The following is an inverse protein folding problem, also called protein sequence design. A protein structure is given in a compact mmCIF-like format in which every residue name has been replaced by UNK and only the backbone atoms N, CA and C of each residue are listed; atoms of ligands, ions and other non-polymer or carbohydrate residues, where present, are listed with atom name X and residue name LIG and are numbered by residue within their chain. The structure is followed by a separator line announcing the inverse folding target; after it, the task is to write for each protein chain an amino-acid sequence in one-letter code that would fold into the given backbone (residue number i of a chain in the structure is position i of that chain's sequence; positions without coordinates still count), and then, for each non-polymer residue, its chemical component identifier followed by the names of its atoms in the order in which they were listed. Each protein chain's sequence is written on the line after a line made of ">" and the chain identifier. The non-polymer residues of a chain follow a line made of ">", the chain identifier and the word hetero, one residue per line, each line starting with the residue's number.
data_IF_163911903648
#
_entry.id   IF_163911903648
#
_cell.length_a   1.000
_cell.length_b   1.000
_cell.length_c   1.000
_cell.angle_alpha   90.00
_cell.angle_beta   90.00
_cell.angle_gamma   90.00
#
_symmetry.space_group_name_H-M   'P 1'
#
loop_
_entity.id
_entity.type
_entity.pdbx_description
1 polymer ?
#
# COMPACT_ATOMS: atom_id res chain seq x y z
N UNK A 1 7.53 -37.11 48.94
CA UNK A 1 6.96 -35.25 48.06
C UNK A 1 8.35 -34.67 47.74
N UNK A 2 8.20 -34.33 46.43
CA UNK A 2 8.87 -33.18 46.16
C UNK A 2 9.02 -31.54 46.81
N UNK A 3 8.04 -31.88 48.06
CA UNK A 3 7.77 -30.46 48.62
C UNK A 3 9.08 -29.59 48.93
N UNK A 4 9.31 -28.59 48.89
CA UNK A 4 10.15 -27.47 49.74
C UNK A 4 10.03 -27.59 51.23
N UNK A 5 11.62 -28.34 51.62
CA UNK A 5 11.57 -27.93 53.02
C UNK A 5 11.75 -27.08 53.58
N UNK A 6 11.48 -26.27 54.46
CA UNK A 6 12.22 -25.12 55.11
C UNK A 6 12.39 -25.54 56.46
N UNK A 7 13.74 -24.68 56.93
CA UNK A 7 14.16 -25.35 58.22
C UNK A 7 13.22 -24.56 59.32
N UNK A 8 13.67 -25.56 60.26
CA UNK A 8 12.47 -25.01 61.26
C UNK A 8 13.43 -23.99 62.32
N UNK A 9 14.55 -24.35 62.40
CA UNK A 9 15.52 -23.58 63.25
C UNK A 9 15.93 -22.40 63.16
N UNK A 10 15.98 -22.20 61.81
CA UNK A 10 16.42 -20.69 60.79
C UNK A 10 14.98 -20.21 59.99
N UNK A 11 14.30 -20.65 59.85
CA UNK A 11 13.42 -20.56 58.87
C UNK A 11 13.36 -20.43 57.19
N UNK A 12 12.61 -20.06 56.63
CA UNK A 12 12.56 -19.80 55.35
C UNK A 12 11.57 -19.03 54.21
N UNK A 13 11.64 -19.13 53.12
CA UNK A 13 10.57 -18.20 52.78
C UNK A 13 10.31 -19.37 51.33
N UNK A 14 8.81 -19.35 51.06
CA UNK A 14 8.50 -20.21 49.77
C UNK A 14 7.56 -19.25 49.10
N UNK A 15 7.38 -19.48 47.50
CA UNK A 15 7.00 -18.87 47.30
C UNK A 15 6.14 -19.75 45.52
N UNK A 16 5.09 -19.85 45.54
CA UNK A 16 3.91 -20.08 44.52
C UNK A 16 3.81 -19.03 43.33
N UNK A 17 3.62 -19.66 42.76
CA UNK A 17 2.80 -18.70 41.55
C UNK A 17 1.73 -19.40 40.88
N UNK A 18 0.87 -18.94 40.80
CA UNK A 18 -0.39 -19.49 40.10
C UNK A 18 -0.88 -18.45 39.01
N UNK A 19 -1.70 -18.56 38.29
CA UNK A 19 -1.77 -18.00 36.86
C UNK A 19 -3.71 -18.14 36.63
N UNK A 20 -4.62 -17.39 36.19
CA UNK A 20 -5.93 -17.50 36.41
C UNK A 20 -6.20 -17.01 34.87
N UNK A 21 -7.15 -17.71 33.69
CA UNK A 21 -7.50 -16.76 32.97
C UNK A 21 -8.40 -15.79 33.19
N UNK A 22 -8.31 -14.51 32.60
CA UNK A 22 -9.01 -13.51 33.60
C UNK A 22 -10.83 -13.65 32.97
N UNK A 23 -11.97 -13.48 33.77
CA UNK A 23 -13.22 -13.26 33.87
C UNK A 23 -13.36 -12.17 33.86
N UNK A 24 -14.94 -11.68 33.78
CA UNK A 24 -15.39 -10.02 33.88
C UNK A 24 -15.40 -10.03 35.36
N UNK A 25 -16.04 -11.01 36.08
CA UNK A 25 -16.15 -10.92 37.46
C UNK A 25 -15.45 -10.96 38.25
N UNK A 26 -13.94 -11.00 38.30
CA UNK A 26 -12.43 -10.74 38.43
C UNK A 26 -12.48 -8.81 38.67
N UNK A 27 -13.10 -8.01 38.20
CA UNK A 27 -12.90 -7.27 38.48
C UNK A 27 -13.69 -6.52 39.87
N UNK A 28 -14.42 -7.65 39.99
CA UNK A 28 -15.39 -7.19 41.49
C UNK A 28 -14.55 -8.74 42.41
N UNK A 29 -13.97 -9.03 42.37
CA UNK A 29 -13.37 -9.99 43.43
C UNK A 29 -12.63 -10.06 44.77
N UNK A 30 -12.49 -10.51 45.41
CA UNK A 30 -11.66 -10.61 46.50
C UNK A 30 -11.01 -12.21 46.32
N UNK A 31 -9.44 -11.66 46.69
CA UNK A 31 -8.24 -13.00 46.48
C UNK A 31 -7.93 -13.20 47.79
N UNK A 32 -8.29 -14.47 47.84
CA UNK A 32 -7.36 -14.97 49.48
C UNK A 32 -6.85 -16.13 49.16
N UNK A 33 -6.15 -16.35 50.40
CA UNK A 33 -4.88 -17.59 50.78
C UNK A 33 -5.42 -18.09 51.51
N UNK A 34 -5.60 -19.42 51.40
CA UNK A 34 -6.35 -20.61 52.43
C UNK A 34 -5.11 -21.58 52.74
N UNK A 35 -5.32 -21.75 53.69
CA UNK A 35 -4.04 -22.98 54.81
C UNK A 35 -4.62 -24.33 55.04
N UNK A 36 -4.42 -25.30 54.52
CA UNK A 36 -4.53 -26.88 54.99
C UNK A 36 -3.11 -27.00 55.67
N UNK A 37 -3.28 -27.08 56.67
CA UNK A 37 -1.97 -28.06 57.66
C UNK A 37 -1.88 -29.42 57.99
N UNK A 38 -0.82 -29.78 58.12
CA UNK A 38 -0.60 -31.46 58.40
C UNK A 38 0.18 -31.23 59.28
N UNK A 39 -0.09 -32.14 60.87
CA UNK A 39 1.06 -32.46 61.42
C UNK A 39 0.72 -33.79 61.83
N UNK A 40 1.10 -34.56 61.58
CA UNK A 40 1.05 -36.04 61.76
C UNK A 40 -0.26 -36.11 61.07
N UNK A 41 -1.41 -37.67 61.91
CA UNK A 41 -3.13 -37.32 61.44
C UNK A 41 -3.37 -36.60 61.81
N UNK A 42 -3.43 -35.04 62.10
CA UNK A 42 -3.47 -33.82 62.53
C UNK A 42 -3.82 -32.67 61.73
N UNK A 43 -4.80 -32.48 61.00
CA UNK A 43 -5.20 -31.41 60.22
C UNK A 43 -5.53 -29.91 61.26
N UNK A 44 -4.84 -28.80 60.56
CA UNK A 44 -5.56 -27.57 61.44
C UNK A 44 -5.68 -26.57 60.64
N UNK A 45 -6.59 -26.02 60.48
CA UNK A 45 -6.75 -24.70 59.91
C UNK A 45 -6.42 -23.80 60.34
N UNK A 46 -5.99 -22.38 59.69
CA UNK A 46 -5.26 -21.35 59.78
C UNK A 46 -6.32 -20.52 59.09
N UNK A 47 -7.07 -19.42 59.29
CA UNK A 47 -7.67 -18.24 59.04
C UNK A 47 -7.17 -17.92 57.54
N UNK A 48 -8.63 -17.53 56.37
CA UNK A 48 -8.17 -17.17 55.14
C UNK A 48 -7.50 -15.66 55.32
N UNK A 49 -6.40 -16.03 54.47
CA UNK A 49 -5.70 -14.00 54.56
C UNK A 49 -5.93 -13.53 52.90
N UNK A 50 -6.88 -12.44 52.96
CA UNK A 50 -7.08 -11.71 52.21
C UNK A 50 -5.88 -11.25 51.90
N UNK A 51 -5.59 -11.33 50.19
CA UNK A 51 -4.26 -10.74 49.86
C UNK A 51 -4.89 -9.70 48.53
N UNK A 52 -5.90 -9.38 47.96
CA UNK A 52 -5.69 -8.92 47.09
C UNK A 52 -7.96 -8.00 46.79
N UNK A 53 -8.25 -7.14 46.06
CA UNK A 53 -9.12 -6.66 45.85
C UNK A 53 -9.57 -6.26 44.18
N UNK A 54 -10.38 -7.33 43.55
CA UNK A 54 -10.36 -7.22 42.02
C UNK A 54 -9.14 -7.07 41.52
N UNK A 55 -9.48 -6.89 40.14
CA UNK A 55 -8.06 -6.77 39.14
C UNK A 55 -8.61 -5.72 38.44
N UNK A 56 -7.31 -5.26 38.06
CA UNK A 56 -6.94 -3.87 37.33
C UNK A 56 -7.15 -4.47 36.15
N UNK A 57 -8.30 -4.68 34.52
CA UNK A 57 -8.14 -4.82 33.41
C UNK A 57 -8.44 -4.15 32.77
N UNK A 58 -7.65 -2.42 32.46
CA UNK A 58 -7.29 -1.68 31.68
C UNK A 58 -7.12 -1.87 30.61
N UNK A 59 -5.94 -3.29 30.60
CA UNK A 59 -5.61 -4.15 29.22
C UNK A 59 -6.83 -5.00 28.08
N UNK A 60 -8.11 -4.74 28.65
CA UNK A 60 -9.08 -5.55 28.27
C UNK A 60 -10.40 -4.57 27.89
N UNK A 61 -9.68 -3.18 27.80
CA UNK A 61 -10.32 -2.39 27.14
C UNK A 61 -10.56 -2.50 25.13
N UNK A 62 -11.69 -2.73 24.76
CA UNK A 62 -12.40 -3.11 23.37
C UNK A 62 -11.66 -1.69 23.04
N UNK A 63 -10.54 -1.18 22.70
CA UNK A 63 -10.01 0.11 21.64
C UNK A 63 -9.57 -0.98 20.15
N UNK A 64 -9.59 -1.32 20.40
CA UNK A 64 -9.84 -2.44 18.84
C UNK A 64 -10.83 -2.24 18.01
N UNK A 65 -12.29 -1.84 18.59
CA UNK A 65 -13.45 -1.64 17.92
C UNK A 65 -13.39 -0.50 17.66
N UNK A 66 -12.65 0.77 18.02
CA UNK A 66 -12.33 1.59 17.68
C UNK A 66 -11.00 2.02 16.49
N UNK A 67 -10.75 0.90 16.10
CA UNK A 67 -9.26 0.89 15.18
C UNK A 67 -9.39 1.27 13.97
N UNK A 68 -8.41 1.98 12.83
CA UNK A 68 -8.78 2.28 11.90
C UNK A 68 -9.02 0.47 10.87
N UNK A 69 -9.62 0.79 10.18
CA UNK A 69 -9.83 -0.69 9.34
C UNK A 69 -9.06 -0.27 7.59
N UNK A 70 -8.26 -0.85 7.58
CA UNK A 70 -7.36 -0.73 6.09
C UNK A 70 -8.14 -0.44 5.14
N UNK A 71 -7.93 0.40 4.18
CA UNK A 71 -8.70 1.41 2.80
C UNK A 71 -7.60 0.07 1.74
N UNK A 72 -8.61 0.09 0.89
CA UNK A 72 -8.26 -0.55 -0.27
C UNK A 72 -8.42 0.20 -1.47
N UNK A 73 -7.11 1.40 -1.84
CA UNK A 73 -7.08 3.15 -2.82
C UNK A 73 -7.62 2.14 -4.50
N UNK A 74 -7.89 2.95 -5.20
CA UNK A 74 -8.35 3.22 -6.40
C UNK A 74 -6.73 3.07 -6.46
N UNK A 75 -7.01 2.88 -8.43
CA UNK A 75 -5.78 2.91 -9.09
C UNK A 75 -5.77 3.99 -10.13
N UNK A 76 -6.86 4.88 -9.47
CA UNK A 76 -7.06 6.30 -10.95
C UNK A 76 -6.15 7.00 -11.27
N UNK A 77 -5.72 6.73 -12.30
CA UNK A 77 -5.08 8.21 -12.97
C UNK A 77 -5.36 8.77 -14.48
N UNK A 78 -5.90 10.05 -14.42
CA UNK A 78 -6.64 11.28 -14.79
C UNK A 78 -5.70 11.23 -16.20
N UNK A 79 -4.11 10.92 -16.07
CA UNK A 79 -2.99 11.10 -16.79
C UNK A 79 -2.76 9.97 -17.35
N UNK A 80 -2.49 9.50 -18.09
CA UNK A 80 -1.73 7.83 -18.27
C UNK A 80 -1.15 8.28 -19.79
N UNK A 81 0.22 8.40 -19.85
CA UNK A 81 1.03 8.64 -20.61
C UNK A 81 1.30 7.69 -21.69
N UNK A 82 1.52 7.85 -22.99
CA UNK A 82 1.21 6.39 -24.08
C UNK A 82 2.30 7.44 -25.15
N UNK A 83 3.10 6.01 -25.70
CA UNK A 83 3.76 6.74 -27.03
C UNK A 83 3.37 5.92 -27.91
N UNK A 84 3.51 6.30 -29.11
CA UNK A 84 3.11 4.94 -30.33
C UNK A 84 4.60 5.49 -31.63
N UNK A 85 5.12 3.99 -31.65
CA UNK A 85 5.94 4.28 -32.77
C UNK A 85 5.69 3.69 -34.25
N UNK A 86 6.91 4.34 -34.82
CA UNK A 86 7.01 3.69 -35.76
C UNK A 86 8.39 3.70 -36.43
N UNK A 87 8.57 3.36 -37.29
CA UNK A 87 10.35 2.96 -38.35
C UNK A 87 10.47 3.45 -40.00
N UNK A 88 11.04 3.66 -40.13
CA UNK A 88 11.31 4.28 -41.97
C UNK A 88 13.33 4.03 -41.97
N UNK A 89 12.87 2.49 -42.92
CA UNK A 89 14.20 2.13 -42.92
C UNK A 89 14.76 2.21 -44.47
N UNK A 90 16.40 2.86 -43.99
CA UNK A 90 17.10 2.99 -45.14
C UNK A 90 18.26 1.73 -45.68
N UNK A 91 18.51 1.97 -46.76
CA UNK A 91 19.09 1.28 -48.00
C UNK A 91 20.75 1.12 -47.21
N UNK A 92 21.83 0.65 -47.25
CA UNK A 92 23.43 0.79 -47.51
C UNK A 92 23.39 2.06 -47.70
N UNK A 93 24.31 2.60 -47.38
CA UNK A 93 24.37 4.47 -47.42
C UNK A 93 24.03 5.40 -47.93
N UNK A 94 22.67 5.00 -48.20
CA UNK A 94 21.29 6.09 -48.31
C UNK A 94 20.69 6.95 -47.31
N UNK A 95 20.42 8.01 -47.37
CA UNK A 95 19.51 8.58 -46.88
C UNK A 95 17.85 9.41 -47.05
N UNK A 96 18.26 8.94 -48.68
CA UNK A 96 16.44 9.34 -49.06
C UNK A 96 15.77 8.27 -48.48
N UNK A 97 14.01 9.14 -48.24
CA UNK A 97 12.46 8.29 -48.13
C UNK A 97 12.62 7.41 -48.95
N UNK A 98 12.17 6.42 -49.08
CA UNK A 98 11.74 5.49 -50.16
C UNK A 98 10.42 5.20 -50.25
N UNK A 99 9.51 5.65 -51.07
CA UNK A 99 7.97 5.37 -51.22
C UNK A 99 7.64 4.29 -50.81
N UNK A 100 7.98 3.31 -50.17
CA UNK A 100 7.65 1.78 -49.43
C UNK A 100 7.64 1.95 -48.20
N UNK A 101 8.42 2.82 -47.54
CA UNK A 101 8.62 3.23 -46.36
C UNK A 101 7.53 3.74 -46.13
N UNK A 102 7.65 4.82 -46.68
CA UNK A 102 6.51 6.00 -46.21
C UNK A 102 5.26 5.42 -46.45
N UNK A 103 4.86 4.53 -47.23
CA UNK A 103 3.41 3.50 -47.45
C UNK A 103 3.18 2.37 -46.21
N UNK A 104 4.15 2.16 -45.37
CA UNK A 104 4.16 0.74 -44.74
C UNK A 104 3.05 1.33 -43.85
N UNK A 105 1.95 -0.37 -43.19
CA UNK A 105 1.05 -0.06 -42.59
C UNK A 105 1.80 0.65 -41.36
N UNK A 106 2.92 0.57 -40.64
CA UNK A 106 3.67 0.94 -39.34
C UNK A 106 3.19 2.57 -39.19
N UNK A 107 3.88 3.30 -40.30
CA UNK A 107 4.16 4.68 -40.27
C UNK A 107 2.50 5.36 -40.78
N UNK A 108 1.68 4.28 -41.75
CA UNK A 108 0.26 4.70 -41.43
C UNK A 108 -0.74 4.67 -40.14
N UNK A 109 -0.29 3.36 -39.29
CA UNK A 109 -0.85 3.53 -38.28
C UNK A 109 -0.41 4.42 -37.25
N UNK A 110 0.90 5.15 -37.49
CA UNK A 110 1.57 6.10 -36.59
C UNK A 110 0.81 7.13 -37.42
N UNK A 111 0.44 7.96 -38.48
CA UNK A 111 0.03 9.00 -38.92
C UNK A 111 -1.45 9.29 -38.50
N UNK A 112 -2.24 8.23 -38.56
CA UNK A 112 -3.62 8.31 -38.25
C UNK A 112 -3.76 8.10 -36.54
N UNK A 113 -2.46 7.75 -35.52
CA UNK A 113 -2.85 8.07 -34.24
C UNK A 113 -2.47 9.51 -34.40
N UNK A 114 -1.15 10.00 -34.51
CA UNK A 114 -0.78 11.61 -34.40
C UNK A 114 -2.28 12.15 -34.79
N UNK A 115 -2.78 11.97 -36.05
CA UNK A 115 -3.73 12.89 -36.20
C UNK A 115 -5.31 13.06 -34.98
N UNK A 116 -5.48 11.54 -35.01
CA UNK A 116 -6.52 11.10 -33.21
C UNK A 116 -6.28 11.94 -32.36
N UNK A 117 -4.96 11.86 -31.51
CA UNK A 117 -4.65 12.37 -30.63
C UNK A 117 -4.63 13.91 -30.71
N UNK A 118 -4.12 14.56 -31.89
CA UNK A 118 -3.91 15.75 -32.31
C UNK A 118 -5.64 15.96 -32.23
N UNK A 119 -6.93 15.51 -33.16
CA UNK A 119 -7.56 16.37 -33.40
C UNK A 119 -8.91 16.21 -32.04
N UNK A 120 -8.65 14.85 -31.34
CA UNK A 120 -9.32 14.91 -30.22
C UNK A 120 -8.85 15.19 -28.86
N UNK A 121 -8.63 16.79 -28.57
CA UNK A 121 -8.01 17.38 -27.52
C UNK A 121 -8.96 17.61 -26.34
N UNK A 122 -9.78 17.02 -26.24
CA UNK A 122 -10.99 16.47 -24.78
C UNK A 122 -9.97 15.36 -24.41
N UNK A 123 -9.78 14.21 -24.99
CA UNK A 123 -9.51 12.69 -24.53
C UNK A 123 -7.78 12.76 -24.79
N UNK A 124 -7.27 13.46 -25.44
CA UNK A 124 -5.93 13.40 -25.84
C UNK A 124 -4.78 14.64 -25.56
N UNK A 125 -3.87 14.79 -25.09
CA UNK A 125 -3.29 15.83 -25.34
C UNK A 125 -1.75 15.30 -26.15
N UNK A 126 -1.04 15.55 -27.29
CA UNK A 126 0.20 15.38 -27.93
C UNK A 126 0.98 16.03 -27.13
N UNK A 127 2.07 15.47 -26.78
CA UNK A 127 3.02 16.24 -26.31
C UNK A 127 4.77 16.78 -27.34
N UNK A 128 5.14 15.76 -27.87
CA UNK A 128 5.72 15.50 -29.00
C UNK A 128 6.04 14.78 -30.07
N UNK A 129 6.70 15.05 -30.84
CA UNK A 129 6.86 13.68 -31.81
C UNK A 129 8.69 13.50 -32.00
N UNK A 130 8.93 12.41 -31.74
CA UNK A 130 10.77 12.89 -31.22
C UNK A 130 10.83 11.78 -32.28
N UNK A 131 11.79 11.98 -33.20
CA UNK A 131 12.93 11.63 -34.63
C UNK A 131 14.50 11.09 -33.83
N UNK A 132 14.10 9.83 -33.92
CA UNK A 132 15.68 9.41 -33.52
C UNK A 132 16.48 8.28 -35.08
N UNK A 133 17.33 9.28 -36.04
CA UNK A 133 18.00 8.72 -36.84
C UNK A 133 19.13 8.00 -36.28
N UNK A 134 19.55 6.72 -37.50
CA UNK A 134 20.61 6.13 -36.77
C UNK A 134 21.76 5.64 -38.21
N UNK A 135 22.84 5.60 -38.20
CA UNK A 135 23.29 4.78 -38.92
C UNK A 135 23.89 3.36 -38.64
N UNK A 136 24.09 2.36 -39.32
CA UNK A 136 24.73 0.91 -38.94
C UNK A 136 26.32 0.99 -38.31
N UNK A 137 26.93 0.56 -37.76
CA UNK A 137 28.09 0.68 -37.70
C UNK A 137 29.00 -0.19 -38.24
N UNK A 138 29.25 -0.18 -39.71
CA UNK A 138 29.53 -0.81 -40.76
C UNK A 138 30.85 0.08 -42.02
N UNK A 139 30.10 1.58 -41.84
CA UNK A 139 30.64 2.38 -42.78
C UNK A 139 31.80 3.67 -41.98
N UNK A 140 32.79 3.54 -41.53
CA UNK A 140 33.56 4.27 -40.55
C UNK A 140 32.89 5.65 -40.13
N UNK A 141 33.22 6.27 -39.25
CA UNK A 141 32.38 7.36 -38.01
C UNK A 141 32.10 8.97 -38.89
N UNK A 142 32.81 8.45 -39.86
CA UNK A 142 32.49 10.60 -40.79
C UNK A 142 31.77 9.92 -41.52
N UNK A 143 31.49 8.91 -42.22
CA UNK A 143 30.79 8.57 -43.46
C UNK A 143 29.12 8.30 -42.45
N UNK A 144 29.52 7.38 -41.56
CA UNK A 144 28.23 7.13 -40.90
C UNK A 144 27.47 8.20 -39.82
N UNK A 145 28.30 9.54 -39.19
CA UNK A 145 28.09 10.54 -39.11
C UNK A 145 26.82 11.32 -39.82
N UNK A 146 27.42 11.67 -41.33
CA UNK A 146 26.89 12.39 -42.22
C UNK A 146 25.45 11.89 -42.52
N UNK A 147 25.36 10.07 -42.77
CA UNK A 147 24.43 9.21 -43.16
C UNK A 147 23.19 9.67 -41.46
N UNK A 148 23.61 9.41 -40.56
CA UNK A 148 22.96 9.85 -39.54
C UNK A 148 21.72 10.92 -39.38
N UNK A 149 22.82 12.07 -39.67
CA UNK A 149 22.31 13.45 -39.77
C UNK A 149 21.35 13.65 -40.54
N UNK A 150 21.63 13.01 -42.16
CA UNK A 150 20.68 13.37 -43.43
C UNK A 150 19.59 12.22 -43.19
N UNK A 151 19.78 11.32 -42.70
CA UNK A 151 18.33 10.82 -41.95
C UNK A 151 17.39 11.44 -41.43
N UNK A 152 17.87 11.60 -40.23
CA UNK A 152 16.82 13.05 -39.47
C UNK A 152 16.21 14.11 -40.16
N UNK A 153 17.56 14.48 -41.26
CA UNK A 153 16.93 16.00 -41.19
C UNK A 153 16.38 15.80 -42.29
N UNK A 154 16.16 14.36 -43.38
CA UNK A 154 15.06 14.25 -44.30
C UNK A 154 13.62 13.70 -43.12
N UNK A 155 14.05 12.90 -42.51
CA UNK A 155 12.80 12.37 -42.14
C UNK A 155 12.03 13.77 -41.21
N UNK A 156 13.16 14.81 -40.66
CA UNK A 156 12.20 15.37 -39.42
C UNK A 156 11.08 16.53 -40.94
N UNK A 157 11.55 16.96 -41.85
CA UNK A 157 11.99 17.82 -43.05
C UNK A 157 10.42 16.86 -43.52
N UNK A 158 10.12 15.26 -43.86
CA UNK A 158 9.12 14.84 -44.32
C UNK A 158 7.90 14.72 -43.16
N UNK A 159 8.07 14.63 -41.57
CA UNK A 159 7.18 14.70 -40.54
C UNK A 159 6.66 16.32 -40.63
N UNK A 160 7.37 17.55 -40.28
CA UNK A 160 7.22 18.71 -40.38
C UNK A 160 5.80 18.94 -41.72
N UNK A 161 5.92 18.55 -42.85
CA UNK A 161 5.31 18.61 -43.86
C UNK A 161 3.89 17.53 -43.79
N UNK A 162 4.06 16.51 -43.39
CA UNK A 162 2.48 15.97 -42.57
C UNK A 162 2.12 16.13 -41.77
N UNK A 163 2.55 17.12 -40.61
CA UNK A 163 2.20 17.83 -39.62
C UNK A 163 1.29 18.94 -40.41
N UNK A 164 1.59 19.65 -40.73
CA UNK A 164 1.62 20.91 -41.87
C UNK A 164 0.36 20.85 -42.72
N UNK A 165 0.35 19.44 -43.46
CA UNK A 165 -0.77 18.78 -43.70
C UNK A 165 -2.14 18.48 -43.25
N UNK A 166 -1.34 18.40 -41.80
CA UNK A 166 -3.12 18.01 -40.82
C UNK A 166 -3.34 19.01 -40.05
N UNK A 167 -2.81 20.36 -40.22
CA UNK A 167 -2.54 21.29 -39.45
C UNK A 167 -2.63 20.85 -38.00
N UNK A 168 -1.81 20.05 -37.63
CA UNK A 168 -1.65 19.74 -36.62
C UNK A 168 -0.29 21.03 -35.75
N UNK A 169 -0.16 21.47 -35.17
CA UNK A 169 0.88 22.19 -33.65
C UNK A 169 1.74 21.10 -33.10
N UNK A 170 2.73 20.82 -33.18
CA UNK A 170 3.61 20.03 -32.08
C UNK A 170 5.10 20.29 -32.19
N UNK A 171 6.13 20.15 -30.91
CA UNK A 171 7.08 20.15 -31.17
C UNK A 171 7.32 18.85 -31.53
N UNK A 172 8.49 19.04 -32.79
CA UNK A 172 9.25 17.85 -33.22
C UNK A 172 10.47 18.18 -32.89
N UNK A 173 11.16 17.13 -32.02
CA UNK A 173 12.24 17.05 -31.37
C UNK A 173 13.36 15.63 -32.21
N UNK A 174 14.39 16.08 -33.30
CA UNK A 174 15.07 15.20 -33.88
C UNK A 174 16.59 14.97 -33.40
N UNK A 175 16.90 14.32 -33.17
CA UNK A 175 18.15 13.64 -33.05
C UNK A 175 18.67 12.59 -33.72
N UNK A 176 19.71 12.43 -33.44
CA UNK A 176 21.37 11.58 -34.09
C UNK A 176 22.20 10.44 -33.85
N UNK A 177 22.27 9.18 -34.33
CA UNK A 177 23.36 8.37 -33.44
C UNK A 177 23.96 8.27 -34.86
N UNK A 178 25.42 8.48 -34.80
CA UNK A 178 26.36 7.90 -35.86
C UNK A 178 26.32 6.28 -35.85
N UNK A 179 26.69 5.65 -35.10
CA UNK A 179 26.50 4.38 -35.00
C UNK A 179 26.05 3.65 -33.71
N UNK A 180 24.71 3.08 -33.86
CA UNK A 180 24.25 2.35 -33.34
C UNK A 180 24.64 1.19 -32.32
N UNK A 181 25.53 1.35 -31.56
CA UNK A 181 26.24 0.43 -30.82
C UNK A 181 25.53 -0.53 -30.06
N UNK A 182 24.47 0.31 -29.24
CA UNK A 182 23.65 -0.36 -28.56
C UNK A 182 22.77 -0.79 -29.09
N UNK A 183 21.90 -0.50 -30.17
CA UNK A 183 21.01 -1.51 -31.44
C UNK A 183 21.54 -2.52 -31.59
N UNK A 184 22.90 -2.31 -31.52
CA UNK A 184 23.80 -3.69 -32.43
C UNK A 184 23.75 -4.48 -31.24
N UNK A 185 24.18 -4.29 -30.07
CA UNK A 185 24.41 -4.95 -29.11
C UNK A 185 22.93 -6.12 -28.87
N UNK A 186 21.82 -5.29 -29.13
CA UNK A 186 20.68 -5.35 -28.57
C UNK A 186 19.85 -6.32 -29.51
N UNK A 187 20.14 -6.10 -30.82
CA UNK A 187 20.12 -7.12 -31.93
C UNK A 187 20.36 -8.21 -31.90
N UNK A 188 21.71 -8.32 -31.86
CA UNK A 188 22.82 -9.24 -31.66
C UNK A 188 22.19 -10.42 -30.56
N UNK A 189 22.18 -9.86 -28.93
CA UNK A 189 21.67 -10.85 -28.56
C UNK A 189 20.21 -11.58 -28.73
N UNK A 190 19.56 -11.18 -28.99
CA UNK A 190 17.87 -11.70 -29.17
C UNK A 190 18.18 -12.58 -30.96
N UNK A 191 19.62 -12.21 -31.42
CA UNK A 191 19.25 -13.35 -32.77
C UNK A 191 19.65 -14.62 -32.67
N UNK A 192 19.60 -15.39 -33.50
CA UNK A 192 20.28 -16.79 -33.58
C UNK A 192 21.67 -17.12 -34.65
N UNK A 193 22.64 -16.16 -34.35
CA UNK A 193 23.66 -16.07 -35.12
C UNK A 193 24.49 -16.71 -34.52
N UNK A 194 25.85 -17.27 -35.70
CA UNK A 194 26.83 -18.43 -34.83
C UNK A 194 27.21 -17.29 -34.08
N UNK A 195 27.94 -17.69 -33.43
CA UNK A 195 29.37 -17.40 -32.00
C UNK A 195 28.94 -16.10 -31.83
N UNK A 196 27.60 -15.81 -31.41
CA UNK A 196 26.88 -14.38 -30.60
C UNK A 196 27.40 -14.36 -29.49
N UNK A 197 27.55 -14.99 -28.36
CA UNK A 197 28.50 -14.78 -27.48
C UNK A 197 30.26 -14.09 -27.60
N UNK A 198 30.89 -14.61 -28.71
CA UNK A 198 32.06 -13.99 -29.16
C UNK A 198 31.64 -12.48 -29.87
N UNK A 199 30.88 -12.12 -30.77
CA UNK A 199 30.04 -10.91 -30.62
C UNK A 199 30.18 -10.09 -29.57
N UNK A 200 29.44 -10.36 -28.67
CA UNK A 200 28.88 -9.55 -27.57
C UNK A 200 30.16 -9.68 -26.37
N UNK A 201 31.09 -9.98 -26.53
CA UNK A 201 32.16 -10.22 -26.07
C UNK A 201 33.06 -9.04 -26.21
N UNK A 202 33.18 -9.31 -27.67
CA UNK A 202 33.95 -7.84 -28.93
C UNK A 202 32.97 -6.51 -27.76
N UNK A 203 31.96 -7.05 -28.26
CA UNK A 203 31.19 -5.27 -28.11
C UNK A 203 31.39 -4.60 -26.36
N UNK A 204 31.11 -5.61 -25.48
CA UNK A 204 31.84 -5.12 -24.50
C UNK A 204 33.08 -5.03 -24.12
N UNK A 205 34.25 -5.18 -24.79
CA UNK A 205 35.82 -5.32 -24.26
C UNK A 205 36.25 -4.32 -25.41
N UNK A 206 35.91 -3.72 -25.79
CA UNK A 206 36.04 -2.89 -26.97
C UNK A 206 35.48 -1.34 -26.80
N UNK A 207 35.45 -0.05 -26.37
CA UNK A 207 34.88 0.87 -26.36
C UNK A 207 34.45 1.54 -27.71
N UNK A 208 35.93 1.79 -27.83
CA UNK A 208 36.67 2.62 -29.36
C UNK A 208 35.82 2.25 -30.70
N UNK A 209 35.06 2.67 -31.21
CA UNK A 209 34.23 2.41 -32.15
C UNK A 209 34.76 2.32 -33.75
N UNK A 210 35.76 2.91 -33.87
CA UNK A 210 36.61 2.00 -34.86
C UNK A 210 37.38 0.41 -34.60
N UNK A 211 37.99 0.21 -33.50
CA UNK A 211 38.00 -0.78 -32.91
C UNK A 211 37.33 -1.98 -33.24
N UNK A 212 36.44 -1.42 -32.45
CA UNK A 212 34.98 -2.38 -32.43
C UNK A 212 34.48 -2.46 -34.11
N UNK A 213 34.42 -1.84 -35.02
CA UNK A 213 34.00 -2.11 -36.37
C UNK A 213 34.95 -3.39 -37.13
N UNK A 214 36.63 -2.99 -36.61
CA UNK A 214 37.43 -3.58 -37.44
C UNK A 214 37.21 -5.61 -36.45
N UNK A 215 36.82 -5.34 -35.60
CA UNK A 215 37.06 -6.27 -34.70
C UNK A 215 35.65 -7.11 -34.82
N UNK A 216 34.66 -6.95 -35.43
CA UNK A 216 33.68 -7.44 -35.86
C UNK A 216 33.50 -7.70 -37.27
N UNK A 217 34.79 -6.66 -38.36
CA UNK A 217 34.53 -7.30 -39.59
C UNK A 217 35.35 -8.94 -39.79
N UNK A 218 36.22 -8.61 -38.73
CA UNK A 218 37.81 -9.76 -38.73
C UNK A 218 36.79 -11.00 -38.34
N UNK A 219 35.73 -11.45 -38.00
CA UNK A 219 35.05 -12.34 -37.70
C UNK A 219 34.15 -12.99 -38.75
N UNK A 220 34.87 -12.99 -39.98
CA UNK A 220 35.22 -13.08 -41.58
C UNK A 220 33.31 -14.06 -41.66
N UNK A 221 32.79 -14.85 -41.07
CA UNK A 221 32.13 -16.30 -41.38
C UNK A 221 30.93 -15.81 -41.30
N UNK A 222 30.86 -14.90 -40.12
CA UNK A 222 29.33 -14.27 -39.48
C UNK A 222 28.99 -12.84 -39.61
N UNK A 223 30.58 -12.07 -40.41
CA UNK A 223 30.23 -11.05 -40.61
C UNK A 223 29.03 -11.30 -41.62
N UNK A 224 29.25 -11.72 -42.46
CA UNK A 224 27.99 -12.06 -43.59
C UNK A 224 26.52 -12.35 -43.12
N UNK A 225 26.40 -12.90 -42.10
CA UNK A 225 25.08 -12.77 -41.37
C UNK A 225 24.87 -11.90 -40.73
N UNK A 226 25.78 -11.11 -40.01
CA UNK A 226 25.55 -9.82 -39.54
C UNK A 226 24.68 -8.97 -40.69
N UNK A 227 26.10 -8.77 -41.64
CA UNK A 227 25.10 -7.80 -42.78
C UNK A 227 24.26 -8.09 -43.30
N UNK A 228 23.83 -8.95 -43.55
CA UNK A 228 22.39 -9.81 -44.16
C UNK A 228 21.51 -9.01 -43.47
N UNK A 229 21.51 -9.78 -42.01
CA UNK A 229 20.24 -9.90 -41.14
C UNK A 229 20.23 -9.16 -40.23
N UNK A 230 21.51 -8.27 -39.51
CA UNK A 230 20.68 -7.26 -38.31
C UNK A 230 21.51 -6.13 -38.87
N UNK A 231 22.51 -5.69 -39.57
CA UNK A 231 23.01 -4.40 -40.14
C UNK A 231 21.95 -3.67 -40.89
N UNK A 232 20.98 -4.27 -41.43
CA UNK A 232 20.17 -3.90 -42.18
C UNK A 232 18.79 -3.11 -41.15
N UNK A 233 18.44 -3.62 -39.75
CA UNK A 233 18.03 -3.11 -39.01
C UNK A 233 18.17 -2.24 -38.45
N UNK A 234 19.37 -1.59 -38.06
CA UNK A 234 19.95 -0.53 -37.88
C UNK A 234 20.02 0.53 -38.36
N UNK A 235 19.73 0.81 -39.63
CA UNK A 235 19.71 1.55 -40.79
C UNK A 235 18.28 2.57 -40.64
N UNK A 236 17.83 2.72 -39.58
CA UNK A 236 16.48 3.41 -39.65
C UNK A 236 16.30 4.81 -38.63
N UNK A 237 15.12 5.47 -39.21
CA UNK A 237 14.79 6.64 -38.45
C UNK A 237 13.73 5.71 -37.66
N UNK A 238 13.37 5.87 -36.25
CA UNK A 238 12.53 5.66 -35.03
C UNK A 238 12.00 7.11 -35.04
N UNK A 239 10.21 6.98 -35.23
CA UNK A 239 9.50 8.09 -34.81
C UNK A 239 8.76 7.60 -33.64
N UNK A 240 8.50 8.47 -32.90
CA UNK A 240 7.71 8.23 -31.74
C UNK A 240 6.88 9.80 -30.99
N UNK A 241 5.78 9.83 -31.47
CA UNK A 241 4.80 10.17 -30.87
C UNK A 241 4.17 9.94 -29.42
N UNK A 242 4.58 11.36 -28.53
CA UNK A 242 4.48 10.87 -27.04
C UNK A 242 3.15 11.54 -26.73
N UNK A 243 1.96 10.82 -26.08
CA UNK A 243 1.06 11.80 -25.75
C UNK A 243 0.46 11.28 -24.85
N UNK A 244 -0.90 12.18 -24.11
CA UNK A 244 -1.18 12.12 -23.20
C UNK A 244 -2.81 11.40 -22.95
N UNK A 245 -3.18 10.21 -22.50
CA UNK A 245 -4.61 9.76 -22.25
C UNK A 245 -5.27 10.80 -21.08
N UNK A 246 -6.11 11.53 -21.50
CA UNK A 246 -6.68 12.40 -20.08
C UNK A 246 -8.16 11.33 -19.89
N UNK A 247 -8.34 11.03 -18.31
CA UNK A 247 -9.57 10.14 -18.00
C UNK A 247 -10.20 11.71 -17.60
N UNK A 248 -11.94 11.50 -17.33
CA UNK A 248 -12.64 12.38 -16.82
C UNK A 248 -12.34 13.13 -15.72
N UNK A 249 -12.78 14.65 -16.28
CA UNK A 249 -12.81 15.14 -14.73
C UNK A 249 -13.69 14.69 -13.20
N UNK A 250 -13.03 15.40 -12.27
CA UNK A 250 -13.97 14.81 -10.87
C UNK A 250 -15.77 15.25 -11.35
N UNK A 251 -16.05 15.87 -11.87
CA UNK A 251 -17.82 16.58 -12.21
C UNK A 251 -17.74 15.74 -13.40
N UNK A 252 -17.13 14.98 -14.27
CA UNK A 252 -17.88 14.16 -15.48
C UNK A 252 -17.92 12.56 -14.54
N UNK A 253 -16.81 12.44 -14.12
CA UNK A 253 -17.34 11.03 -13.22
C UNK A 253 -18.23 11.17 -11.89
N UNK A 254 -18.62 12.59 -11.40
CA UNK A 254 -19.95 12.40 -10.47
C UNK A 254 -20.99 12.08 -11.53
N UNK A 255 -20.84 13.25 -12.52
CA UNK A 255 -22.02 13.17 -13.17
C UNK A 255 -22.67 11.94 -13.89
N UNK A 256 -21.40 11.27 -14.11
CA UNK A 256 -21.55 9.98 -15.24
C UNK A 256 -22.06 8.44 -13.80
N UNK A 257 -21.38 8.88 -12.31
CA UNK A 257 -21.97 7.87 -11.66
C UNK A 257 -23.64 8.19 -11.33
N UNK A 258 -23.93 9.50 -11.33
CA UNK A 258 -25.54 9.79 -10.95
C UNK A 258 -26.37 9.36 -12.25
N UNK A 259 -26.01 9.76 -13.53
CA UNK A 259 -26.94 9.34 -14.57
C UNK A 259 -26.65 8.05 -15.04
N UNK A 260 -25.10 7.46 -15.34
CA UNK A 260 -25.08 6.00 -15.96
C UNK A 260 -23.56 5.58 -15.58
N UNK A 261 -23.35 5.12 -14.04
CA UNK A 261 -22.47 4.70 -13.43
C UNK A 261 -21.82 3.11 -14.32
N UNK A 262 -22.91 2.91 -15.55
CA UNK A 262 -21.82 1.81 -16.27
C UNK A 262 -20.44 1.99 -17.21
N UNK A 263 -20.95 3.42 -17.67
CA UNK A 263 -19.67 4.14 -18.45
C UNK A 263 -18.40 4.39 -17.18
N UNK A 264 -18.08 4.24 -16.49
CA UNK A 264 -17.16 4.49 -15.35
C UNK A 264 -16.30 2.86 -15.17
N UNK A 265 -15.51 3.43 -14.93
CA UNK A 265 -14.50 1.90 -14.92
C UNK A 265 -14.19 1.65 -13.20
N UNK A 266 -13.97 0.65 -12.80
CA UNK A 266 -13.88 0.13 -11.35
C UNK A 266 -12.91 1.16 -10.64
N UNK A 267 -11.62 1.50 -10.99
CA UNK A 267 -10.76 2.80 -11.30
C UNK A 267 -11.55 4.30 -10.49
N UNK A 268 -12.59 4.48 -11.76
CA UNK A 268 -13.07 5.64 -11.59
C UNK A 268 -14.62 5.51 -10.43
N UNK A 269 -15.18 4.25 -10.37
CA UNK A 269 -16.05 4.63 -9.36
C UNK A 269 -15.23 4.62 -7.73
N UNK A 270 -14.37 3.96 -7.78
CA UNK A 270 -13.61 3.72 -6.45
C UNK A 270 -12.72 4.67 -6.10
N UNK A 271 -12.48 5.80 -7.16
CA UNK A 271 -11.71 7.34 -7.20
C UNK A 271 -13.27 8.20 -6.84
N UNK A 272 -14.35 8.05 -7.37
CA UNK A 272 -15.63 8.96 -7.07
C UNK A 272 -15.68 8.84 -5.41
N UNK A 273 -15.69 7.61 -4.78
CA UNK A 273 -16.20 7.98 -3.36
C UNK A 273 -15.19 8.66 -2.66
N UNK A 274 -14.17 8.91 -3.44
CA UNK A 274 -13.12 9.80 -2.42
C UNK A 274 -13.64 10.73 -2.74
N UNK A 275 -14.01 11.75 -3.86
CA UNK A 275 -14.94 12.72 -3.88
C UNK A 275 -15.70 13.44 -3.17
N UNK A 276 -16.02 12.67 -2.22
CA UNK A 276 -17.60 12.73 -1.25
C UNK A 276 -16.82 12.94 -0.11
N UNK A 277 -17.56 13.41 1.17
CA UNK A 277 -17.36 13.11 2.64
C UNK A 277 -19.02 12.35 3.01
N UNK A 278 -19.53 12.59 2.25
CA UNK A 278 -20.84 11.96 2.84
C UNK A 278 -21.06 10.58 2.96
N UNK A 279 -20.91 9.70 3.81
CA UNK A 279 -21.19 8.43 4.18
C UNK A 279 -21.79 7.50 3.05
N UNK A 280 -23.26 8.67 3.21
CA UNK A 280 -24.12 7.62 1.94
C UNK A 280 -24.12 7.44 0.53
N UNK A 281 -23.38 8.39 0.49
CA UNK A 281 -23.05 8.61 -1.10
C UNK A 281 -21.82 7.59 -1.51
N UNK A 282 -21.09 7.85 -0.54
CA UNK A 282 -19.57 6.31 -0.30
C UNK A 282 -19.72 5.21 -0.37
N UNK A 283 -21.23 4.93 0.31
CA UNK A 283 -21.46 3.49 0.01
C UNK A 283 -22.19 2.97 -0.66
N UNK A 284 -23.35 3.95 -1.28
CA UNK A 284 -23.57 3.85 -2.81
C UNK A 284 -22.92 3.73 -3.90
N UNK A 285 -21.84 4.30 -3.62
CA UNK A 285 -20.69 4.19 -5.17
C UNK A 285 -20.09 3.06 -4.96
N UNK A 286 -19.92 2.21 -3.32
CA UNK A 286 -18.94 1.31 -3.43
C UNK A 286 -20.41 -0.54 -3.77
N UNK A 287 -21.38 -0.11 -3.27
CA UNK A 287 -22.53 -0.84 -4.50
C UNK A 287 -22.26 -0.94 -5.25
N UNK A 288 -22.28 -0.20 -5.86
CA UNK A 288 -22.63 0.06 -7.46
C UNK A 288 -21.38 -0.34 -7.89
N UNK A 289 -19.93 0.01 -7.28
CA UNK A 289 -18.92 -0.68 -8.12
C UNK A 289 -18.92 -2.60 -7.86
N UNK A 290 -19.24 -2.86 -6.53
CA UNK A 290 -19.60 -4.54 -6.28
C UNK A 290 -21.09 -4.91 -7.49
N UNK A 291 -21.72 -3.93 -7.87
CA UNK A 291 -22.54 -4.67 -8.57
C UNK A 291 -22.15 -5.13 -10.30
N UNK A 292 -21.52 -3.63 -10.58
CA UNK A 292 -20.76 -3.49 -11.94
C UNK A 292 -19.24 -4.60 -11.87
N UNK A 293 -18.57 -4.61 -10.91
CA UNK A 293 -17.31 -5.23 -11.04
C UNK A 293 -17.53 -6.25 -9.83
N UNK A 294 -17.95 -7.33 -9.74
CA UNK A 294 -18.22 -7.68 -8.92
C UNK A 294 -17.04 -8.99 -8.21
N UNK A 295 -15.74 -9.01 -9.26
CA UNK A 295 -14.50 -9.37 -9.28
C UNK A 295 -13.79 -8.34 -8.54
N UNK A 296 -13.62 -7.19 -8.04
CA UNK A 296 -12.91 -6.42 -7.49
C UNK A 296 -12.79 -6.51 -6.01
N UNK A 297 -12.24 -6.96 -4.97
CA UNK A 297 -11.85 -7.01 -4.30
C UNK A 297 -12.27 -5.75 -3.16
N UNK A 298 -11.88 -4.36 -4.04
CA UNK A 298 -11.50 -2.89 -3.19
C UNK A 298 -12.88 -2.70 -2.77
N UNK A 299 -13.90 -2.82 -3.71
CA UNK A 299 -15.56 -2.38 -2.62
C UNK A 299 -15.86 -3.00 -2.22
N UNK A 300 -15.83 -4.26 -1.79
CA UNK A 300 -16.02 -5.08 -0.37
C UNK A 300 -15.33 -4.73 0.31
N UNK A 301 -13.70 -4.56 0.67
CA UNK A 301 -13.23 -4.04 1.05
C UNK A 301 -13.56 -2.32 1.99
N UNK A 302 -14.17 -2.09 1.20
CA UNK A 302 -14.11 -0.76 1.85
C UNK A 302 -15.64 -0.79 2.18
N UNK A 303 -16.21 -1.51 1.89
CA UNK A 303 -17.78 -1.44 1.95
C UNK A 303 -17.79 -2.27 3.41
N UNK A 304 -17.10 -3.11 3.85
CA UNK A 304 -16.40 -3.36 5.08
C UNK A 304 -15.61 -2.47 6.24
N UNK A 305 -14.73 -1.60 5.34
CA UNK A 305 -14.35 -0.90 6.10
C UNK A 305 -14.93 0.45 7.31
N UNK A 306 -16.34 0.59 6.25
CA UNK A 306 -16.71 1.32 6.45
C UNK A 306 -17.90 0.71 7.62
N UNK A 307 -18.99 -0.38 7.69
CA UNK A 307 -19.08 -1.03 8.50
C UNK A 307 -18.37 -1.31 10.11
N UNK A 308 -16.99 -1.90 9.81
CA UNK A 308 -16.28 -1.78 10.94
C UNK A 308 -16.21 -0.53 11.70
N UNK A 309 -16.50 0.84 10.77
CA UNK A 309 -16.38 2.17 11.63
C UNK A 309 -17.46 2.88 11.74
N UNK A 310 -18.92 1.75 11.81
CA UNK A 310 -20.03 2.18 11.97
C UNK A 310 -20.43 1.06 13.26
N UNK A 311 -19.60 0.35 13.84
CA UNK A 311 -19.45 -0.66 15.02
C UNK A 311 -20.38 -1.88 14.53
N UNK A 312 -20.90 -2.38 13.35
CA UNK A 312 -21.41 -2.99 13.04
C UNK A 312 -20.32 -4.35 12.39
N UNK A 313 -19.68 -4.97 13.47
CA UNK A 313 -18.74 -5.94 13.12
C UNK A 313 -19.19 -7.29 12.28
N UNK A 314 -20.44 -7.68 12.36
CA UNK A 314 -20.74 -8.39 11.82
C UNK A 314 -20.81 -8.22 10.09
N UNK A 315 -21.67 -7.07 9.50
CA UNK A 315 -21.15 -6.40 8.58
C UNK A 315 -20.19 -6.54 7.88
N UNK A 316 -19.37 -6.07 8.80
CA UNK A 316 -17.57 -5.55 8.15
C UNK A 316 -17.11 -7.05 8.09
N UNK A 317 -17.16 -8.05 8.88
CA UNK A 317 -16.69 -9.36 9.06
C UNK A 317 -17.05 -10.06 7.11
N UNK A 318 -18.79 -10.06 7.42
CA UNK A 318 -19.40 -10.54 5.80
C UNK A 318 -18.23 -10.20 4.79
N UNK A 319 -18.21 -8.26 4.56
CA UNK A 319 -17.77 -7.95 3.49
C UNK A 319 -16.17 -8.31 3.33
N UNK A 320 -15.43 -8.22 4.47
CA UNK A 320 -14.43 -8.37 3.96
C UNK A 320 -13.78 -9.94 3.96
N UNK A 321 -14.64 -10.99 4.22
CA UNK A 321 -14.45 -12.17 3.51
C UNK A 321 -14.88 -12.32 2.07
N UNK A 322 -15.81 -11.82 1.68
CA UNK A 322 -16.48 -11.52 0.59
C UNK A 322 -15.19 -11.11 -0.69
N UNK A 323 -14.20 -9.87 0.12
CA UNK A 323 -13.08 -9.25 -0.59
C UNK A 323 -12.16 -10.47 -0.53
N UNK A 324 -11.95 -11.39 0.40
CA UNK A 324 -11.05 -12.54 0.50
C UNK A 324 -11.27 -13.57 -0.28
N UNK A 325 -12.55 -13.65 -0.72
CA UNK A 325 -12.82 -14.56 -1.90
C UNK A 325 -12.66 -14.07 -3.07
N UNK A 326 -12.08 -12.73 -3.51
CA UNK A 326 -11.73 -12.25 -4.86
C UNK A 326 -10.28 -12.23 -4.71
N UNK A 327 -9.71 -11.81 -3.42
CA UNK A 327 -8.34 -11.62 -3.62
C UNK A 327 -7.60 -12.08 -1.97
N UNK A 328 -7.32 -13.53 -1.92
CA UNK A 328 -6.82 -13.91 -0.19
C UNK A 328 -5.86 -13.30 -0.20
N UNK A 329 -4.72 -12.74 -0.96
CA UNK A 329 -3.52 -11.95 -0.67
C UNK A 329 -3.56 -10.41 -1.04
N UNK A 330 -4.67 -10.03 -0.78
CA UNK A 330 -4.92 -8.18 -0.56
C UNK A 330 -4.35 -7.84 0.87
N UNK A 331 -3.41 -7.05 1.03
CA UNK A 331 -3.10 -6.40 2.18
C UNK A 331 -3.46 -6.07 3.13
N UNK A 332 -5.13 -5.54 2.62
CA UNK A 332 -5.59 -4.57 3.14
C UNK A 332 -6.89 -5.83 3.68
N UNK A 333 -7.21 -6.41 3.56
CA UNK A 333 -8.32 -7.52 3.39
C UNK A 333 -7.61 -8.36 4.55
N UNK A 334 -6.36 -9.04 4.99
CA UNK A 334 -5.70 -9.31 5.69
C UNK A 334 -5.32 -8.69 7.29
N UNK A 335 -4.99 -7.46 6.75
CA UNK A 335 -5.43 -6.31 8.18
C UNK A 335 -7.07 -6.38 8.33
N UNK A 336 -7.93 -6.51 7.25
CA UNK A 336 -8.90 -6.21 8.49
C UNK A 336 -9.75 -7.39 8.78
N UNK A 337 -9.20 -8.51 8.21
CA UNK A 337 -9.73 -9.97 9.10
C UNK A 337 -8.92 -9.86 10.22
N UNK A 338 -7.35 -9.56 10.56
CA UNK A 338 -6.47 -9.50 11.57
C UNK A 338 -7.64 -8.97 12.52
N UNK A 339 -8.17 -7.38 12.46
CA UNK A 339 -8.78 -6.71 13.13
C UNK A 339 -10.26 -7.80 14.01
N UNK A 340 -10.82 -8.03 13.08
CA UNK A 340 -12.03 -9.09 13.50
C UNK A 340 -11.73 -9.80 14.01
N UNK A 341 -10.65 -10.72 14.37
CA UNK A 341 -10.52 -11.75 14.79
C UNK A 341 -9.96 -10.96 16.55
N UNK A 342 -8.81 -9.65 16.41
CA UNK A 342 -8.85 -9.26 17.52
C UNK A 342 -9.80 -8.85 17.94
N UNK A 343 -11.45 -8.66 17.27
CA UNK A 343 -12.42 -8.31 18.39
C UNK A 343 -13.14 -9.30 18.85
N UNK A 344 -12.92 -10.23 18.09
CA UNK A 344 -13.43 -11.94 18.95
C UNK A 344 -12.35 -12.58 19.97
N UNK A 345 -11.03 -11.68 19.93
CA UNK A 345 -10.13 -12.66 21.07
C UNK A 345 -9.65 -13.20 19.97
N UNK A 346 -9.91 -13.85 19.03
CA UNK A 346 -9.07 -14.50 18.59
C UNK A 346 -7.31 -14.77 18.19
N UNK A 347 -6.67 -14.24 18.93
CA UNK A 347 -5.39 -13.79 18.86
C UNK A 347 -4.72 -14.68 17.87
N UNK A 348 -4.37 -16.25 18.08
CA UNK A 348 -3.95 -16.93 17.01
C UNK A 348 -4.24 -16.96 15.44
N UNK A 349 -5.67 -16.43 14.93
CA UNK A 349 -5.88 -16.62 14.17
C UNK A 349 -5.93 -14.96 13.30
N UNK A 350 -5.57 -13.83 14.67
CA UNK A 350 -5.09 -12.64 14.31
C UNK A 350 -4.11 -12.53 13.63
N UNK A 351 -2.93 -12.90 14.63
CA UNK A 351 -1.31 -13.21 14.20
C UNK A 351 -1.36 -13.70 12.86
N UNK A 352 -2.31 -15.07 12.64
CA UNK A 352 -2.03 -15.22 10.93
C UNK A 352 -2.58 -14.55 9.90
N UNK A 353 -3.46 -13.96 10.37
CA UNK A 353 -4.00 -12.52 8.70
C UNK A 353 -2.90 -11.91 9.15
N UNK A 354 -2.77 -11.18 10.31
CA UNK A 354 -1.66 -9.98 10.24
C UNK A 354 -0.01 -10.25 9.50
N UNK A 355 0.44 -10.84 9.47
CA UNK A 355 1.35 -11.70 9.07
C UNK A 355 1.50 -11.62 7.61
N UNK A 356 0.38 -11.46 6.86
CA UNK A 356 -0.01 -10.95 5.30
C UNK A 356 -0.14 -9.53 5.13
N UNK A 357 -0.21 -8.88 5.86
CA UNK A 357 -0.57 -7.16 6.19
C UNK A 357 0.26 -6.48 5.09
N UNK A 358 1.68 -6.81 5.57
CA UNK A 358 2.37 -6.04 4.68
C UNK A 358 1.88 -5.33 3.99
N UNK A 359 2.31 -3.83 3.68
CA UNK A 359 1.58 -2.91 2.06
C UNK A 359 0.76 -2.32 2.92
N UNK A 360 -0.26 -2.63 3.47
CA UNK A 360 -1.67 -2.43 3.75
C UNK A 360 -1.34 -0.57 4.78
N UNK A 361 -2.44 0.12 4.63
CA UNK A 361 -1.92 1.85 5.38
C UNK A 361 -2.67 1.38 6.70
N UNK A 362 -2.83 0.52 7.24
CA UNK A 362 -3.42 0.53 8.69
C UNK A 362 -2.51 -0.64 9.40
N UNK A 363 -1.76 -1.11 8.62
CA UNK A 363 -1.35 -2.54 9.00
C UNK A 363 -0.22 -2.62 10.40
N UNK A 364 0.42 -1.21 10.05
CA UNK A 364 1.20 -0.97 11.71
C UNK A 364 0.00 -1.09 13.26
N UNK A 365 -0.92 -0.40 12.94
CA UNK A 365 -1.94 0.00 13.96
C UNK A 365 -2.47 -1.40 14.28
N UNK A 366 -2.98 -2.13 12.74
CA UNK A 366 -3.31 -3.60 13.71
C UNK A 366 -2.53 -4.45 14.34
N UNK A 367 -0.90 -4.72 13.75
CA UNK A 367 -0.41 -5.44 14.50
C UNK A 367 0.10 -4.28 15.84
N UNK A 368 -0.33 -3.38 16.14
CA UNK A 368 -0.12 -3.07 17.67
C UNK A 368 -1.08 -3.25 17.92
N UNK A 369 -2.49 -3.66 17.75
CA UNK A 369 -3.61 -4.11 18.74
C UNK A 369 -3.23 -5.61 19.08
N UNK A 370 -2.87 -6.25 17.90
CA UNK A 370 -2.24 -7.92 18.34
C UNK A 370 -1.29 -7.43 19.36
N UNK A 371 0.06 -7.15 19.46
CA UNK A 371 0.87 -6.25 20.56
C UNK A 371 0.14 -6.32 21.78
N UNK A 372 -1.13 -5.22 21.75
CA UNK A 372 -1.80 -5.23 23.05
C UNK A 372 -1.89 -6.83 23.57
N UNK A 373 -2.51 -7.26 22.76
CA UNK A 373 -3.36 -8.48 23.24
C UNK A 373 -2.50 -9.60 23.57
N UNK A 374 -0.97 -9.51 23.01
CA UNK A 374 -0.05 -10.67 23.19
C UNK A 374 0.60 -10.13 24.98
N UNK A 375 0.37 -8.94 25.30
CA UNK A 375 1.04 -8.11 26.28
C UNK A 375 2.57 -7.64 26.03
N UNK A 376 2.70 -7.61 24.61
CA UNK A 376 4.03 -6.82 24.53
C UNK A 376 3.83 -5.56 23.86
N UNK A 377 3.44 -4.96 25.52
CA UNK A 377 3.65 -3.23 25.18
C UNK A 377 4.19 -2.38 24.54
N UNK A 378 5.37 -2.57 24.84
CA UNK A 378 6.80 -2.18 23.92
C UNK A 378 6.49 -1.74 22.62
N UNK A 379 6.61 -3.35 21.99
CA UNK A 379 6.57 -3.39 20.82
C UNK A 379 4.68 -3.00 20.03
N UNK A 380 4.05 -3.21 20.98
CA UNK A 380 2.93 -1.97 20.42
C UNK A 380 2.72 -0.88 20.56
N UNK A 381 3.74 0.06 21.41
CA UNK A 381 3.76 1.12 21.15
C UNK A 381 4.36 1.14 19.85
N UNK A 382 5.92 0.91 19.62
CA UNK A 382 6.59 1.21 18.64
C UNK A 382 5.62 0.93 17.16
N UNK A 383 4.96 0.06 17.26
CA UNK A 383 3.84 -0.36 16.43
C UNK A 383 2.81 0.90 15.84
N UNK A 384 2.39 1.36 16.67
CA UNK A 384 1.48 2.48 16.28
C UNK A 384 2.25 3.89 16.58
N UNK A 385 3.58 3.54 16.39
CA UNK A 385 4.41 5.08 16.29
C UNK A 385 3.60 6.20 16.51
N UNK A 386 3.19 6.74 15.37
CA UNK A 386 2.36 8.49 15.16
C UNK A 386 1.27 8.46 15.46
N UNK A 387 0.63 7.27 15.18
CA UNK A 387 -0.69 6.91 14.88
C UNK A 387 -1.29 7.33 16.51
N UNK A 388 -2.60 8.43 16.03
CA UNK A 388 -3.66 9.16 16.96
C UNK A 388 -5.31 8.61 17.38
N UNK A 389 -4.75 7.14 17.89
CA UNK A 389 -5.78 6.58 18.46
C UNK A 389 -6.04 5.68 19.97
N UNK A 390 -7.31 5.65 20.23
CA UNK A 390 -7.40 5.35 21.85
C UNK A 390 -6.41 3.35 22.19
N UNK A 391 -6.41 2.62 20.95
CA UNK A 391 -5.28 1.70 21.11
C UNK A 391 -3.63 1.96 21.30
N UNK A 392 -3.42 3.12 20.36
CA UNK A 392 -2.18 3.73 20.67
C UNK A 392 -2.03 4.01 21.83
N UNK A 393 -2.95 4.63 22.60
CA UNK A 393 -2.90 5.85 23.83
C UNK A 393 -3.30 4.31 25.04
N UNK A 394 -3.90 3.71 24.55
CA UNK A 394 -3.96 2.25 25.72
C UNK A 394 -2.39 1.69 25.50
N UNK A 395 -1.80 1.22 24.62
CA UNK A 395 -0.69 0.91 24.82
C UNK A 395 0.52 1.82 25.66
N UNK A 396 0.63 3.04 25.28
CA UNK A 396 1.20 3.77 25.98
C UNK A 396 0.57 3.86 27.49
N UNK A 397 -0.29 3.66 27.87
CA UNK A 397 -0.97 3.92 29.74
C UNK A 397 -0.22 2.46 30.21
N UNK A 398 -0.37 1.34 29.46
CA UNK A 398 0.17 -0.11 29.57
C UNK A 398 1.49 -0.14 29.66
N UNK A 399 2.22 0.67 28.86
CA UNK A 399 3.61 0.55 28.68
C UNK A 399 4.08 2.07 29.77
N UNK A 400 3.35 2.33 30.75
CA UNK A 400 3.21 3.59 31.62
C UNK A 400 4.28 4.95 30.85
N UNK A 401 4.01 5.07 29.90
CA UNK A 401 4.11 6.71 29.19
C UNK A 401 2.99 7.16 29.15
N UNK A 402 2.55 7.68 30.15
CA UNK A 402 1.56 8.65 30.60
C UNK A 402 1.10 9.57 29.80
N UNK A 403 2.00 10.76 29.70
CA UNK A 403 2.44 11.96 29.36
C UNK A 403 2.18 11.63 27.42
N UNK A 404 3.06 10.73 27.09
CA UNK A 404 2.73 10.44 25.66
C UNK A 404 1.35 10.05 25.12
N UNK A 405 0.54 8.85 26.70
CA UNK A 405 -0.88 8.77 26.30
C UNK A 405 -1.54 10.08 26.19
N UNK A 406 -1.51 10.54 27.12
CA UNK A 406 -2.28 12.36 27.72
C UNK A 406 -1.70 12.94 25.74
N UNK A 407 -1.21 13.01 25.61
CA UNK A 407 -0.71 13.82 23.83
C UNK A 407 -1.59 12.95 22.97
N UNK A 408 -1.36 11.82 23.09
CA UNK A 408 -2.32 10.94 21.65
C UNK A 408 -3.37 10.79 21.61
N UNK A 409 -4.04 10.97 23.04
CA UNK A 409 -5.44 10.94 23.64
C UNK A 409 -6.27 12.16 23.00
N UNK A 410 -5.24 13.63 22.84
CA UNK A 410 -5.86 14.65 23.08
C UNK A 410 -5.56 15.60 21.28
N UNK A 411 -4.88 14.31 20.72
CA UNK A 411 -5.24 14.89 19.32
C UNK A 411 -5.78 13.45 18.50
N UNK A 412 -7.07 12.36 19.20
CA UNK A 412 -7.30 12.28 18.80
C UNK A 412 -9.00 12.81 17.95
N UNK A 413 -9.10 12.84 16.37
CA UNK A 413 -9.46 13.32 15.89
C UNK A 413 -11.05 13.23 15.76
N UNK A 414 -11.84 12.07 16.42
CA UNK A 414 -12.74 12.49 16.89
C UNK A 414 -13.19 11.55 17.98
N UNK A 415 -12.99 12.46 19.06
CA UNK A 415 -12.56 11.33 20.64
C UNK A 415 -14.45 11.15 21.09
N UNK A 416 -14.02 10.02 21.35
CA UNK A 416 -15.26 8.90 21.96
C UNK A 416 -15.17 8.92 23.24
N UNK A 417 -16.34 8.21 23.83
CA UNK A 417 -16.12 7.62 25.26
C UNK A 417 -15.14 6.84 26.03
N UNK A 418 -15.06 6.24 24.96
CA UNK A 418 -13.47 5.78 25.57
C UNK A 418 -12.18 6.59 25.15
N UNK A 419 -12.00 7.38 24.46
CA UNK A 419 -10.84 8.75 24.37
C UNK A 419 -10.71 8.65 26.11
N UNK A 420 -12.11 9.65 26.15
CA UNK A 420 -12.45 10.35 27.95
C UNK A 420 -12.14 9.54 29.02
N UNK A 421 -12.73 8.01 28.52
CA UNK A 421 -12.28 6.96 29.75
C UNK A 421 -10.29 6.72 29.98
N UNK A 422 -9.83 6.58 28.98
CA UNK A 422 -8.60 6.72 29.07
C UNK A 422 -7.88 7.39 29.47
N UNK A 423 -8.24 8.84 29.12
CA UNK A 423 -7.82 9.93 29.97
C UNK A 423 -8.19 10.04 31.38
N UNK A 424 -9.15 9.63 31.73
CA UNK A 424 -9.37 9.24 33.27
C UNK A 424 -8.45 8.43 34.19
N UNK A 425 -8.18 6.76 33.23
CA UNK A 425 -7.16 6.38 33.45
C UNK A 425 -5.84 6.82 33.90
N UNK A 426 -5.65 7.79 32.80
CA UNK A 426 -4.08 8.70 33.04
C UNK A 426 -4.21 9.72 33.88
N UNK A 427 -5.37 10.15 34.30
CA UNK A 427 -5.58 11.16 35.47
C UNK A 427 -5.57 9.91 36.93
N UNK A 428 -6.04 9.17 37.17
CA UNK A 428 -6.28 7.78 37.94
C UNK A 428 -4.82 7.68 38.39
N UNK A 429 -3.57 7.27 37.49
CA UNK A 429 -2.19 6.90 37.80
C UNK A 429 -1.44 7.92 37.70
N UNK A 430 -1.60 9.21 37.57
CA UNK A 430 -1.28 10.43 37.31
C UNK A 430 -1.21 11.14 38.98
N UNK A 431 -2.29 10.93 39.21
CA UNK A 431 -2.58 11.41 40.67
C UNK A 431 -3.28 12.77 41.00
N UNK A 432 -4.11 12.83 39.60
CA UNK A 432 -4.74 14.00 38.85
C UNK A 432 -6.49 14.05 39.27
N UNK A 433 -6.68 14.39 40.21
CA UNK A 433 -8.23 14.18 40.70
C UNK A 433 -9.14 15.00 39.62
N UNK A 434 -8.46 16.22 38.84
CA UNK A 434 -9.05 16.71 38.59
C UNK A 434 -9.06 16.32 36.72
N UNK A 435 -7.99 15.61 36.34
CA UNK A 435 -8.24 15.19 35.38
C UNK A 435 -9.12 13.72 34.89
N UNK A 436 -9.69 13.13 36.21
CA UNK A 436 -10.34 11.91 36.46
C UNK A 436 -11.76 12.79 36.07
N UNK A 437 -11.98 13.89 37.38
CA UNK A 437 -13.42 13.98 36.88
C UNK A 437 -13.72 14.88 35.76
N UNK A 438 -12.67 15.33 35.06
CA UNK A 438 -13.47 16.48 34.04
C UNK A 438 -13.77 15.66 32.73
N UNK A 439 -12.53 14.42 32.63
CA UNK A 439 -12.43 12.83 31.80
C UNK A 439 -14.27 12.50 32.06
N UNK A 440 -14.17 11.79 33.52
CA UNK A 440 -15.57 10.96 33.69
C UNK A 440 -16.63 11.76 33.28
N UNK A 441 -16.43 13.40 33.50
CA UNK A 441 -18.25 13.96 33.05
C UNK A 441 -18.63 14.09 31.36
N UNK A 442 -17.48 14.21 30.59
CA UNK A 442 -17.13 13.53 29.15
C UNK A 442 -17.95 12.47 29.08
N UNK A 443 -17.31 11.42 29.74
CA UNK A 443 -17.99 9.69 29.77
C UNK A 443 -19.37 9.76 29.39
N UNK A 444 -19.86 10.19 31.33
CA UNK A 444 -21.49 10.20 31.31
C UNK A 444 -22.06 10.88 30.11
N UNK A 445 -21.86 12.10 29.57
CA UNK A 445 -22.31 12.72 28.67
C UNK A 445 -22.49 11.43 27.16
N UNK A 446 -21.62 10.89 26.87
CA UNK A 446 -21.31 10.07 25.94
C UNK A 446 -21.68 8.77 25.61
N UNK A 447 -21.54 7.88 27.11
CA UNK A 447 -21.60 6.56 27.36
C UNK A 447 -21.94 6.53 29.14
N UNK A 448 -23.74 6.59 28.97
CA UNK A 448 -23.51 6.38 30.49
C UNK A 448 -23.52 4.70 30.92
N UNK A 449 -23.81 3.56 29.71
CA UNK A 449 -23.35 2.26 30.21
C UNK A 449 -21.92 2.16 30.83
N UNK A 450 -20.64 2.92 29.92
CA UNK A 450 -19.21 3.11 30.47
C UNK A 450 -19.14 4.03 31.59
N UNK A 451 -19.93 4.44 31.45
CA UNK A 451 -20.05 5.80 33.33
C UNK A 451 -20.09 4.89 34.57
N UNK A 452 -21.05 4.18 34.14
CA UNK A 452 -21.35 2.95 35.48
C UNK A 452 -20.60 2.03 35.53
N UNK A 453 -19.84 1.54 34.44
CA UNK A 453 -18.66 0.45 34.59
C UNK A 453 -17.35 1.20 35.75
N UNK A 454 -16.92 2.49 34.76
CA UNK A 454 -15.82 3.10 35.34
C UNK A 454 -16.09 3.04 37.23
N UNK A 455 -17.47 3.70 37.74
CA UNK A 455 -17.84 3.63 39.16
C UNK A 455 -17.32 2.38 39.91
N UNK A 456 -17.32 1.19 39.03
CA UNK A 456 -16.95 0.04 39.51
C UNK A 456 -15.42 -0.59 39.18
N UNK A 457 -14.61 0.12 38.65
CA UNK A 457 -13.47 -0.10 37.76
C UNK A 457 -12.57 0.05 39.27
N UNK A 458 -11.92 -0.79 39.50
CA UNK A 458 -10.14 -0.95 40.31
C UNK A 458 -9.66 0.51 39.96
N UNK A 459 -9.45 0.68 38.66
CA UNK A 459 -8.59 1.80 38.30
C UNK A 459 -8.99 2.87 39.29
N UNK A 460 -10.20 3.33 39.18
CA UNK A 460 -10.75 4.32 40.46
C UNK A 460 -11.23 4.19 41.52
N UNK A 461 -10.67 3.23 42.39
CA UNK A 461 -10.54 3.00 43.45
C UNK A 461 -10.63 4.34 44.04
N UNK A 462 -9.85 4.83 44.05
CA UNK A 462 -9.04 6.59 45.21
C UNK A 462 -10.19 7.46 44.78
N UNK A 463 -10.60 7.27 43.83
CA UNK A 463 -11.60 8.44 42.52
C UNK A 463 -13.18 8.35 42.45
N UNK A 464 -13.29 7.77 43.94
CA UNK A 464 -14.80 7.26 43.83
C UNK A 464 -15.97 8.67 43.62
N UNK A 465 -15.65 9.63 44.17
CA UNK A 465 -16.13 10.27 44.45
C UNK A 465 -16.16 11.42 43.03
N UNK A 466 -14.83 11.54 42.07
CA UNK A 466 -14.67 12.47 41.01
C UNK A 466 -15.31 10.98 39.47
N UNK A 467 -15.75 9.92 39.83
CA UNK A 467 -16.31 8.73 39.01
C UNK A 467 -17.88 9.01 39.56
N UNK A 468 -18.48 9.41 40.25
CA UNK A 468 -19.56 9.56 40.67
C UNK A 468 -20.67 10.63 39.48
#
# INVERSE_FOLDING_TARGET
>A
GNDQTISYKTGGTYTMKASFDYVPEMAKSELYLDFKIKKGKKEYTIPSVKIADGVIATSELPTVNSANAAYAPDAFQRIIKQAKEAQIMFLIQQANLRASELKSDSLKAFHKQVVTVAGDTKNYKLNNIEISAYASPDGGVELNTTLAENRQNNTEKYMNQQLKKGKIETEVDAKYTAQDWDGFQELVSKSNIQDKDLILRVLSMYSDPEQRETEIKNISSVYKTLADEILPQLRRARLTANYDVIGRSDEEINAAFDTDAKVLSNDELLYAATLTNDNARKEAIYKKTVELYPNDFRAYNNLGMMAYANGDLATAENYFKQAASKNANAAEVNTNLGLIELTKGNVANAETYLSKSTGANTANEALGNLYIKQGQYDRAVQAFGDTKTNSAALAQILAKDYNKAKSTLSAVKNPDAYTNYLMAVVGARTNNADLVKSSMDKVKQQDAALAAKAQNDREFAKYANEVK
#
